data_IF_127219984540
#
_entry.id   IF_127219984540
#
_cell.length_a   1.000
_cell.length_b   1.000
_cell.length_c   1.000
_cell.angle_alpha   90.00
_cell.angle_beta   90.00
_cell.angle_gamma   90.00
#
_symmetry.space_group_name_H-M   'P 1'
#
loop_
_entity.id
_entity.type
_entity.pdbx_description
1 polymer ?
#
# COMPACT_ATOMS: atom_id res chain seq x y z
N UNK A 1 9.54 -38.27 3.26
CA UNK A 1 8.45 -37.11 2.15
C UNK A 1 9.29 -37.38 0.38
N UNK A 2 8.50 -36.80 -0.32
CA UNK A 2 9.02 -37.14 -1.87
C UNK A 2 10.02 -35.30 -1.96
N UNK A 3 10.96 -35.44 -2.81
CA UNK A 3 11.48 -33.97 -3.21
C UNK A 3 10.56 -33.13 -3.49
N UNK A 4 9.38 -33.62 -4.45
CA UNK A 4 8.15 -32.99 -4.68
C UNK A 4 7.59 -32.31 -3.45
N UNK A 5 6.96 -33.08 -2.47
CA UNK A 5 6.08 -33.15 -1.01
C UNK A 5 7.34 -31.73 -0.66
N UNK A 6 9.15 -32.06 -0.46
CA UNK A 6 9.64 -31.34 0.78
C UNK A 6 9.75 -29.54 0.01
N UNK A 7 10.00 -29.82 -1.35
CA UNK A 7 9.80 -28.54 -1.95
C UNK A 7 8.52 -27.86 -1.59
N UNK A 8 7.28 -28.02 -1.06
CA UNK A 8 6.37 -27.22 -0.71
C UNK A 8 6.33 -27.23 0.62
N UNK A 9 6.46 -27.99 1.49
CA UNK A 9 6.66 -27.91 3.21
C UNK A 9 7.53 -26.42 3.73
N UNK A 10 6.69 -25.53 4.10
CA UNK A 10 6.69 -24.59 4.72
C UNK A 10 6.77 -24.56 6.40
N UNK A 11 7.40 -23.57 7.22
CA UNK A 11 7.65 -23.87 8.50
C UNK A 11 6.00 -23.33 9.06
N UNK A 12 5.55 -23.86 9.76
CA UNK A 12 4.33 -23.74 10.40
C UNK A 12 3.91 -22.31 11.45
N UNK A 13 3.00 -21.42 10.91
CA UNK A 13 2.63 -20.22 11.09
C UNK A 13 2.37 -20.36 12.37
N UNK A 14 1.66 -21.52 13.00
CA UNK A 14 1.51 -20.99 14.37
C UNK A 14 2.03 -21.36 15.32
N UNK A 15 3.08 -22.61 15.15
CA UNK A 15 4.26 -22.15 15.91
C UNK A 15 4.89 -21.05 15.88
N UNK A 16 5.20 -20.36 14.84
CA UNK A 16 5.69 -18.98 14.72
C UNK A 16 5.34 -17.98 15.82
N UNK A 17 4.43 -18.13 16.05
CA UNK A 17 3.71 -17.06 16.33
C UNK A 17 3.86 -17.47 18.19
N UNK A 18 3.54 -18.88 18.59
CA UNK A 18 4.02 -19.40 19.61
C UNK A 18 5.33 -19.12 19.89
N UNK A 19 6.77 -19.18 19.17
CA UNK A 19 7.32 -18.53 19.73
C UNK A 19 7.90 -17.48 19.63
N UNK A 20 7.18 -16.26 18.52
CA UNK A 20 7.04 -14.77 18.75
C UNK A 20 6.94 -14.47 19.68
N UNK A 21 5.81 -14.65 20.12
CA UNK A 21 5.01 -14.36 21.88
C UNK A 21 5.98 -14.27 23.00
N UNK A 22 6.94 -15.94 23.19
CA UNK A 22 8.00 -16.36 23.70
C UNK A 22 9.54 -15.31 23.87
N UNK A 23 9.87 -15.12 22.48
CA UNK A 23 10.73 -14.33 22.54
C UNK A 23 10.17 -12.48 22.47
N UNK A 24 9.02 -12.30 22.15
CA UNK A 24 8.96 -10.77 22.93
C UNK A 24 9.26 -10.86 24.46
N UNK A 25 8.82 -11.61 25.35
CA UNK A 25 9.34 -11.58 26.47
C UNK A 25 10.81 -12.25 27.19
N UNK A 26 10.82 -13.09 26.57
CA UNK A 26 11.86 -13.52 27.11
C UNK A 26 13.29 -13.95 26.14
N UNK A 27 13.34 -12.08 25.08
CA UNK A 27 14.89 -12.42 24.93
C UNK A 27 15.53 -11.34 25.86
N UNK A 28 15.31 -11.08 27.10
CA UNK A 28 15.79 -10.06 28.05
C UNK A 28 16.65 -11.05 28.63
N UNK A 29 17.56 -10.86 28.98
CA UNK A 29 18.75 -11.59 29.72
C UNK A 29 18.97 -11.04 31.20
N UNK A 30 18.67 -9.84 31.36
CA UNK A 30 18.61 -9.33 32.79
C UNK A 30 17.61 -9.54 33.66
N UNK A 31 17.32 -9.71 34.72
CA UNK A 31 16.91 -9.82 35.36
C UNK A 31 15.88 -8.92 35.90
N UNK A 32 16.59 -7.55 36.30
CA UNK A 32 16.25 -6.41 36.49
C UNK A 32 15.34 -5.72 35.93
N UNK A 33 15.38 -5.88 34.43
CA UNK A 33 14.50 -5.77 33.16
C UNK A 33 13.39 -6.71 32.90
N UNK A 34 13.71 -8.13 33.30
CA UNK A 34 12.52 -8.68 33.36
C UNK A 34 11.85 -8.64 34.00
N UNK A 35 11.97 -8.23 35.35
CA UNK A 35 11.51 -8.33 36.48
C UNK A 35 10.32 -6.85 35.98
N UNK A 36 11.16 -5.99 35.39
CA UNK A 36 10.49 -4.66 35.48
C UNK A 36 9.23 -4.62 34.38
N UNK A 37 9.86 -5.71 33.38
CA UNK A 37 9.25 -5.38 31.56
C UNK A 37 9.50 -4.13 31.13
N UNK A 38 10.77 -3.68 31.94
CA UNK A 38 10.87 -2.42 30.54
C UNK A 38 11.50 -2.47 29.48
N UNK A 39 11.84 -3.27 28.98
CA UNK A 39 12.17 -4.08 27.84
C UNK A 39 11.44 -5.61 26.89
N UNK A 40 9.63 -5.60 27.57
CA UNK A 40 8.74 -6.29 27.14
C UNK A 40 8.63 -5.64 25.44
N UNK A 41 8.69 -6.53 24.84
CA UNK A 41 8.27 -6.91 23.57
C UNK A 41 6.78 -7.17 22.51
N UNK A 42 6.23 -6.62 22.14
CA UNK A 42 4.94 -7.52 21.92
C UNK A 42 4.60 -7.26 20.34
N UNK A 43 3.37 -8.20 19.58
CA UNK A 43 3.66 -8.13 18.01
C UNK A 43 2.61 -6.70 17.68
N UNK A 44 2.99 -5.82 16.86
CA UNK A 44 1.89 -5.01 16.31
C UNK A 44 0.81 -5.32 16.15
N UNK A 45 -0.38 -4.21 16.41
CA UNK A 45 -1.73 -4.49 15.96
C UNK A 45 -1.30 -4.27 14.03
N UNK A 46 -2.55 -4.98 13.87
CA UNK A 46 -2.91 -5.20 12.45
C UNK A 46 -2.96 -3.52 12.11
N UNK A 47 -2.62 -2.91 10.66
CA UNK A 47 -2.78 -1.47 10.27
C UNK A 47 -4.19 -1.31 9.94
N UNK A 48 -4.83 -2.47 9.18
CA UNK A 48 -6.23 -2.78 8.54
C UNK A 48 -7.23 -2.90 9.58
N UNK A 49 -6.81 -3.81 11.11
CA UNK A 49 -7.43 -4.13 12.07
C UNK A 49 -6.76 -4.23 13.49
N UNK A 50 -7.11 -2.86 14.17
CA UNK A 50 -6.97 -2.87 15.44
C UNK A 50 -7.38 -3.84 16.14
N UNK A 51 -7.61 -4.61 16.27
CA UNK A 51 -8.14 -5.74 17.16
C UNK A 51 -7.89 -7.13 17.16
N UNK A 52 -6.94 -7.05 16.17
CA UNK A 52 -5.47 -8.69 15.56
C UNK A 52 -4.54 -7.80 15.67
N UNK A 53 -3.88 -8.96 16.19
CA UNK A 53 -2.19 -8.69 15.73
C UNK A 53 -1.62 -9.22 14.63
N UNK A 54 -0.67 -8.02 14.02
CA UNK A 54 -0.37 -8.36 12.82
C UNK A 54 -0.17 -9.66 12.13
N UNK A 55 -0.38 -10.41 11.56
CA UNK A 55 -0.27 -11.63 11.22
C UNK A 55 1.37 -11.89 10.73
N UNK A 56 2.30 -13.03 10.96
CA UNK A 56 3.61 -13.08 10.12
C UNK A 56 3.26 -13.51 8.67
N UNK A 57 3.74 -12.79 7.83
CA UNK A 57 3.71 -12.90 6.37
C UNK A 57 5.10 -14.10 6.05
N UNK A 58 5.46 -13.98 4.77
CA UNK A 58 6.20 -15.06 3.69
C UNK A 58 6.58 -14.18 2.65
N UNK A 59 8.07 -13.71 2.91
CA UNK A 59 9.07 -12.64 2.01
C UNK A 59 10.37 -13.69 1.54
N UNK A 60 10.28 -13.71 0.61
CA UNK A 60 11.75 -14.09 -0.39
C UNK A 60 12.90 -12.80 -0.35
N UNK A 61 13.42 -13.19 0.92
CA UNK A 61 14.78 -12.26 1.75
C UNK A 61 16.29 -12.70 2.28
N UNK A 62 17.12 -11.78 1.98
CA UNK A 62 18.38 -12.13 2.51
C UNK A 62 18.52 -11.21 3.90
N UNK A 63 18.53 -12.19 5.18
CA UNK A 63 19.30 -11.70 6.58
C UNK A 63 20.59 -11.53 6.59
N UNK A 64 20.92 -10.76 7.48
CA UNK A 64 22.16 -10.34 7.73
C UNK A 64 22.52 -11.71 7.99
N UNK A 65 24.20 -12.24 7.17
CA UNK A 65 24.55 -13.45 7.32
C UNK A 65 24.37 -14.35 6.49
N UNK A 66 23.28 -13.99 6.16
CA UNK A 66 22.71 -15.22 4.89
C UNK A 66 23.81 -14.84 3.68
N UNK A 67 24.12 -15.87 2.90
CA UNK A 67 24.66 -15.35 1.58
C UNK A 67 23.55 -15.68 0.20
N UNK A 68 22.75 -15.63 0.37
CA UNK A 68 21.31 -15.74 -0.93
C UNK A 68 20.53 -15.69 -0.09
N UNK A 69 19.16 -14.95 -0.70
CA UNK A 69 17.89 -15.03 -0.41
C UNK A 69 17.04 -16.32 0.12
N UNK A 70 16.35 -16.44 0.99
CA UNK A 70 15.31 -17.25 1.28
C UNK A 70 14.12 -17.14 1.34
N UNK A 71 13.02 -18.24 1.26
CA UNK A 71 11.89 -18.10 1.51
C UNK A 71 11.63 -18.25 3.15
N UNK A 72 11.06 -16.73 3.78
CA UNK A 72 11.22 -17.09 5.34
C UNK A 72 9.49 -16.34 5.52
N UNK A 73 9.58 -16.69 6.82
CA UNK A 73 8.38 -15.95 7.39
C UNK A 73 8.88 -15.05 8.16
N UNK A 74 8.32 -13.93 8.51
CA UNK A 74 8.59 -12.56 8.91
C UNK A 74 7.53 -11.97 10.07
N UNK A 75 8.37 -11.51 10.89
CA UNK A 75 7.15 -10.76 11.45
C UNK A 75 8.02 -9.44 12.40
N UNK A 76 7.46 -8.80 12.95
CA UNK A 76 7.97 -7.32 13.68
C UNK A 76 7.96 -7.13 15.17
N UNK A 77 8.32 -6.40 15.78
CA UNK A 77 7.98 -5.82 17.57
C UNK A 77 8.16 -4.84 17.39
N UNK A 78 7.37 -4.30 18.41
CA UNK A 78 7.22 -2.94 18.77
C UNK A 78 7.34 -3.43 20.76
N UNK A 79 7.76 -2.30 21.49
CA UNK A 79 7.61 -2.05 22.57
C UNK A 79 6.06 -2.47 23.25
N UNK A 80 6.26 -3.41 24.44
CA UNK A 80 4.55 -3.50 25.05
C UNK A 80 4.31 -2.40 25.39
N UNK A 81 2.67 -2.41 25.51
CA UNK A 81 1.30 -1.75 26.02
C UNK A 81 1.59 -1.73 27.44
N UNK A 82 1.68 -3.04 28.02
CA UNK A 82 1.94 -3.56 29.44
C UNK A 82 2.39 -2.43 30.25
N UNK A 83 3.35 -1.74 29.79
CA UNK A 83 3.90 -0.67 30.68
C UNK A 83 3.08 0.84 30.44
N UNK A 84 2.71 0.88 29.64
CA UNK A 84 1.83 2.08 29.38
C UNK A 84 1.73 2.56 28.06
N UNK A 85 1.59 3.53 27.25
CA UNK A 85 1.18 3.91 25.84
C UNK A 85 2.13 3.23 24.94
N UNK A 86 1.83 2.05 24.40
CA UNK A 86 2.91 1.69 23.56
C UNK A 86 3.59 2.31 22.43
N UNK A 87 4.54 3.16 21.97
CA UNK A 87 4.89 3.80 21.42
C UNK A 87 5.14 2.33 20.04
N UNK A 88 4.95 3.02 19.00
CA UNK A 88 4.72 2.13 17.45
C UNK A 88 5.96 2.30 17.04
N UNK A 89 7.03 2.44 17.67
CA UNK A 89 8.67 2.23 16.83
C UNK A 89 9.17 0.82 16.84
N UNK A 90 10.00 0.61 16.06
CA UNK A 90 10.38 -1.28 15.58
C UNK A 90 11.62 -1.07 16.85
N UNK A 91 11.24 -2.43 17.10
CA UNK A 91 12.51 -2.65 18.39
C UNK A 91 12.82 -3.41 17.83
N UNK A 92 12.79 -4.72 16.54
CA UNK A 92 13.48 -5.56 15.82
C UNK A 92 12.65 -6.28 14.98
N UNK A 93 13.08 -7.65 14.50
CA UNK A 93 11.97 -7.76 13.46
C UNK A 93 12.71 -9.37 13.83
N UNK A 94 12.18 -10.55 13.10
CA UNK A 94 12.25 -11.88 13.60
C UNK A 94 11.55 -12.38 11.83
N UNK A 95 12.70 -13.76 11.46
CA UNK A 95 12.55 -14.21 10.31
C UNK A 95 12.63 -16.06 10.72
N UNK A 96 12.27 -16.52 10.61
CA UNK A 96 12.21 -18.32 9.74
C UNK A 96 12.24 -18.75 8.84
N UNK A 97 13.51 -18.98 8.62
CA UNK A 97 13.63 -19.93 7.25
C UNK A 97 12.69 -20.92 6.93
N UNK A 98 11.32 -20.69 6.21
CA UNK A 98 10.37 -21.70 5.78
C UNK A 98 11.06 -22.31 4.01
N UNK A 99 12.00 -22.55 3.74
CA UNK A 99 12.95 -23.41 2.65
C UNK A 99 12.67 -24.67 3.43
N UNK A 100 11.71 -25.75 3.29
CA UNK A 100 12.72 -27.34 3.50
C UNK A 100 13.48 -27.80 2.64
N UNK A 101 14.15 -27.15 1.72
CA UNK A 101 14.44 -28.06 0.58
C UNK A 101 13.94 -29.05 -0.43
N UNK A 102 14.58 -29.36 -1.38
CA UNK A 102 14.14 -30.19 -2.69
C UNK A 102 14.40 -31.44 -2.86
N UNK A 103 15.53 -31.98 -1.35
CA UNK A 103 16.33 -33.47 -1.36
C UNK A 103 14.53 -34.15 -0.42
N UNK A 104 14.56 -35.26 -1.27
CA UNK A 104 13.52 -36.21 -0.89
C UNK A 104 13.58 -36.67 0.94
N UNK A 105 13.02 -36.45 1.63
CA UNK A 105 13.22 -36.85 3.48
C UNK A 105 14.24 -35.98 3.97
N UNK A 106 15.01 -35.37 3.45
CA UNK A 106 15.82 -34.23 4.18
C UNK A 106 15.52 -32.80 3.97
N UNK A 107 15.33 -32.60 5.33
CA UNK A 107 14.90 -31.11 5.48
C UNK A 107 16.45 -30.25 5.59
N UNK A 108 16.49 -29.10 4.77
CA UNK A 108 17.65 -28.25 4.39
C UNK A 108 18.20 -27.93 5.75
N UNK A 109 19.56 -27.46 6.19
CA UNK A 109 20.24 -27.16 7.45
C UNK A 109 19.69 -26.04 7.61
N UNK A 110 19.50 -24.79 7.24
CA UNK A 110 18.97 -24.06 7.38
C UNK A 110 17.40 -24.19 7.35
N UNK A 111 16.62 -24.62 7.29
CA UNK A 111 14.87 -24.71 7.03
C UNK A 111 14.75 -25.02 9.11
N UNK A 112 13.85 -24.16 9.35
CA UNK A 112 13.29 -23.48 11.19
C UNK A 112 14.21 -22.69 11.40
N UNK A 113 15.35 -22.48 11.31
CA UNK A 113 16.21 -21.71 12.17
C UNK A 113 15.79 -20.01 11.90
N UNK A 114 15.43 -19.71 13.16
CA UNK A 114 14.82 -18.53 13.96
C UNK A 114 16.25 -16.93 13.83
N UNK A 115 15.74 -16.36 13.05
CA UNK A 115 17.41 -15.18 13.09
C UNK A 115 16.27 -13.81 13.35
N UNK A 116 16.37 -13.65 14.72
CA UNK A 116 16.16 -12.47 15.09
C UNK A 116 17.12 -10.91 14.98
N UNK A 117 17.27 -10.32 14.57
CA UNK A 117 17.82 -8.89 14.36
C UNK A 117 16.88 -7.94 15.26
N UNK A 118 17.85 -7.12 16.27
CA UNK A 118 17.59 -6.36 17.29
C UNK A 118 17.65 -4.87 16.60
N UNK A 119 17.04 -3.89 16.57
CA UNK A 119 17.02 -2.61 16.09
C UNK A 119 17.64 -1.90 17.30
N UNK A 120 18.92 -0.63 17.53
CA UNK A 120 19.62 0.15 18.44
C UNK A 120 18.76 1.22 18.95
N UNK A 121 18.95 0.84 20.15
CA UNK A 121 17.99 1.99 21.08
C UNK A 121 18.07 3.19 20.57
N UNK A 122 19.12 4.07 20.02
CA UNK A 122 19.64 4.92 19.30
C UNK A 122 18.71 5.27 17.94
N UNK A 123 18.50 3.98 16.94
CA UNK A 123 17.65 4.43 15.82
C UNK A 123 16.53 4.40 16.28
N UNK A 124 15.51 5.06 16.13
CA UNK A 124 14.00 5.53 15.79
C UNK A 124 13.03 5.25 14.58
N UNK A 125 12.80 4.08 14.50
CA UNK A 125 12.16 3.30 13.44
C UNK A 125 10.75 3.00 13.32
N UNK A 126 10.03 3.68 12.19
CA UNK A 126 8.32 3.82 12.47
C UNK A 126 8.10 2.03 12.41
N UNK A 127 7.27 1.71 13.49
CA UNK A 127 6.73 0.86 13.54
C UNK A 127 5.33 0.77 12.30
N UNK A 128 4.80 -0.87 12.28
CA UNK A 128 3.66 -0.48 10.87
C UNK A 128 2.47 0.60 11.22
N UNK A 129 1.91 0.62 12.48
CA UNK A 129 0.92 1.79 12.70
C UNK A 129 0.92 2.86 12.50
N UNK A 130 2.78 2.98 12.73
CA UNK A 130 3.30 4.77 12.50
C UNK A 130 2.78 4.64 10.83
N UNK A 131 3.74 3.97 10.29
CA UNK A 131 3.41 4.57 8.59
C UNK A 131 2.15 4.39 8.30
N UNK A 132 1.58 3.44 8.83
CA UNK A 132 0.06 3.53 8.33
C UNK A 132 -0.56 4.88 8.84
N UNK A 133 -0.50 5.51 9.83
CA UNK A 133 -1.01 6.79 10.33
C UNK A 133 -0.57 7.71 8.94
N UNK A 134 0.75 7.80 9.09
CA UNK A 134 1.74 8.78 7.67
C UNK A 134 1.27 8.51 6.16
N UNK A 135 0.80 7.52 5.82
CA UNK A 135 0.08 7.23 4.61
C UNK A 135 -1.68 8.00 4.97
N UNK A 136 -1.97 7.59 6.15
CA UNK A 136 -3.52 8.21 5.93
C UNK A 136 -3.63 10.13 6.31
N UNK A 137 -2.70 10.52 6.77
CA UNK A 137 -2.68 11.73 7.09
C UNK A 137 -1.77 12.13 5.54
N UNK A 138 -1.27 12.13 5.14
CA UNK A 138 -0.60 12.49 3.53
C UNK A 138 -1.80 12.82 2.76
N UNK A 139 -1.39 14.18 2.17
CA UNK A 139 -2.88 14.85 1.62
C UNK A 139 -3.01 14.25 0.27
N UNK A 140 -1.94 14.08 -0.62
CA UNK A 140 -1.98 13.43 -1.84
C UNK A 140 -2.63 11.72 -1.72
N UNK A 141 -2.40 10.91 -1.05
CA UNK A 141 -3.00 9.53 -0.39
C UNK A 141 -4.07 9.85 -0.14
N UNK A 142 -4.74 10.76 0.95
CA UNK A 142 -6.06 10.91 1.16
C UNK A 142 -6.81 11.37 0.02
N UNK A 143 -6.51 12.39 -0.58
CA UNK A 143 -7.02 12.98 -1.68
C UNK A 143 -7.59 11.95 -2.90
N UNK A 144 -6.55 11.17 -3.15
CA UNK A 144 -6.51 9.64 -4.11
C UNK A 144 -7.09 9.00 -3.59
N UNK A 145 -7.25 8.48 -2.31
CA UNK A 145 -8.38 7.51 -2.04
C UNK A 145 -9.84 8.12 -1.46
N UNK A 146 -10.11 9.40 -1.50
CA UNK A 146 -11.15 9.97 -1.29
C UNK A 146 -11.58 9.72 -2.96
N UNK A 147 -11.03 10.11 -3.93
CA UNK A 147 -11.77 9.77 -5.49
C UNK A 147 -11.70 8.48 -5.46
N UNK A 148 -11.55 7.68 -4.99
CA UNK A 148 -11.38 5.73 -5.58
C UNK A 148 -12.54 6.06 -4.99
N UNK A 149 -12.91 6.50 -4.04
CA UNK A 149 -14.28 5.94 -3.23
C UNK A 149 -15.93 6.46 -3.59
N UNK A 150 -15.88 7.62 -4.76
CA UNK A 150 -16.37 8.19 -5.55
C UNK A 150 -16.65 6.96 -6.64
N UNK A 151 -18.37 7.04 -6.81
CA UNK A 151 -18.89 5.92 -7.75
C UNK A 151 -19.29 4.62 -7.07
N UNK A 152 -19.50 4.62 -6.02
CA UNK A 152 -20.43 3.07 -5.57
C UNK A 152 -19.59 2.06 -5.34
N UNK A 153 -17.93 2.98 -5.24
CA UNK A 153 -16.90 1.88 -5.21
C UNK A 153 -16.55 2.10 -3.57
N UNK A 154 -15.93 0.27 -3.23
CA UNK A 154 -15.14 0.49 -1.58
C UNK A 154 -13.80 0.13 -2.23
N UNK A 155 -13.30 1.06 -1.04
CA UNK A 155 -11.38 0.92 -0.91
C UNK A 155 -11.20 -0.11 -0.14
N UNK A 156 -10.15 -0.60 -0.33
CA UNK A 156 -9.71 -1.64 -0.11
C UNK A 156 -8.30 -1.63 0.91
N UNK A 157 -7.61 -0.87 1.76
CA UNK A 157 -6.50 -1.03 2.03
C UNK A 157 -5.73 -2.47 2.48
N UNK A 158 -4.67 -3.20 1.50
CA UNK A 158 -4.26 -4.25 1.66
C UNK A 158 -3.21 -4.26 3.18
N UNK A 159 -2.19 -5.58 3.30
CA UNK A 159 -1.53 -5.72 4.15
C UNK A 159 -0.29 -4.95 4.03
N UNK A 160 0.09 -3.95 5.09
CA UNK A 160 0.80 -3.33 5.09
C UNK A 160 2.08 -4.47 5.15
N UNK A 161 3.15 -4.39 4.82
CA UNK A 161 4.55 -5.38 4.73
C UNK A 161 5.84 -4.35 5.06
N UNK A 162 6.30 -4.80 5.91
CA UNK A 162 7.54 -4.07 6.05
C UNK A 162 8.86 -5.14 5.88
N UNK A 163 9.56 -4.63 4.86
CA UNK A 163 10.97 -5.23 4.21
C UNK A 163 12.05 -4.67 4.45
N UNK A 164 12.94 -5.46 5.17
CA UNK A 164 14.02 -4.60 5.16
C UNK A 164 15.11 -5.03 3.79
N UNK A 165 15.59 -3.92 3.82
CA UNK A 165 16.09 -3.48 2.09
C UNK A 165 16.94 -2.64 2.02
N UNK A 166 18.04 -2.86 1.70
CA UNK A 166 19.13 -1.89 1.30
C UNK A 166 20.19 -1.06 3.02
N UNK A 167 19.50 -2.06 4.03
CA UNK A 167 20.28 -1.54 5.27
C UNK A 167 18.85 -0.48 6.18
N UNK A 168 17.74 -0.39 5.56
CA UNK A 168 16.64 0.27 5.74
C UNK A 168 15.69 -0.47 5.89
N UNK A 169 14.50 0.24 6.02
CA UNK A 169 12.97 -0.78 5.84
C UNK A 169 12.43 -0.19 4.94
N UNK A 170 11.69 -0.62 3.89
CA UNK A 170 10.43 -0.51 3.18
C UNK A 170 9.29 -0.78 3.16
N UNK A 171 8.42 -0.02 3.08
CA UNK A 171 7.02 -0.32 3.93
C UNK A 171 6.22 -0.47 2.21
N UNK A 172 5.57 -1.24 2.12
CA UNK A 172 4.69 -1.66 1.09
C UNK A 172 2.88 -1.86 1.15
N UNK A 173 2.37 -1.04 0.83
CA UNK A 173 0.89 -1.57 0.71
C UNK A 173 0.15 -1.90 -0.11
N UNK A 174 -0.67 -2.53 -0.83
CA UNK A 174 -1.49 -1.99 -2.34
C UNK A 174 -2.84 -1.58 -1.70
N UNK A 175 -3.73 -1.23 -2.31
CA UNK A 175 -4.77 -0.61 -2.49
C UNK A 175 -5.78 -1.28 -3.30
N UNK A 176 -6.98 -2.01 -3.67
CA UNK A 176 -7.90 -2.30 -3.95
C UNK A 176 -9.06 -1.14 -4.17
N UNK A 177 -9.77 -1.47 -5.17
CA UNK A 177 -10.83 -1.45 -5.14
C UNK A 177 -11.90 -2.23 -6.07
N UNK A 178 -13.41 -2.44 -5.28
CA UNK A 178 -14.15 -3.03 -5.64
C UNK A 178 -15.86 -2.45 -5.58
N UNK A 179 -16.47 -3.00 -6.45
CA UNK A 179 -18.02 -2.54 -6.34
C UNK A 179 -18.59 -2.28 -4.84
N UNK A 180 -19.13 -1.50 -4.47
CA UNK A 180 -20.34 -1.84 -3.24
C UNK A 180 -21.50 -2.43 -3.46
N UNK A 181 -22.09 -3.12 -4.62
CA UNK A 181 -22.80 -3.90 -5.72
C UNK A 181 -22.74 -5.19 -4.61
N UNK A 182 -24.09 -5.92 -5.41
CA UNK A 182 -23.66 -7.29 -4.99
C UNK A 182 -22.69 -8.11 -5.21
N UNK A 183 -21.37 -8.13 -6.50
CA UNK A 183 -20.63 -8.73 -7.10
C UNK A 183 -19.48 -7.81 -6.50
N UNK A 184 -18.73 -8.62 -5.82
CA UNK A 184 -17.46 -7.53 -5.46
C UNK A 184 -16.50 -8.33 -5.31
N UNK A 185 -15.56 -7.92 -6.82
CA UNK A 185 -14.56 -8.35 -7.08
C UNK A 185 -12.98 -7.20 -6.94
N UNK A 186 -12.57 -7.61 -5.91
CA UNK A 186 -11.05 -6.22 -5.79
C UNK A 186 -10.47 -6.37 -7.08
N UNK A 187 -9.97 -5.37 -7.32
CA UNK A 187 -8.95 -4.34 -8.47
C UNK A 187 -8.10 -3.82 -7.88
N UNK A 188 -6.62 -4.60 -7.91
CA UNK A 188 -5.58 -3.74 -7.83
C UNK A 188 -5.47 -1.74 -8.27
N UNK A 189 -5.56 -0.84 -7.60
CA UNK A 189 -5.48 0.33 -8.41
C UNK A 189 -4.28 1.16 -8.18
N UNK A 190 -3.86 1.70 -6.90
CA UNK A 190 -2.63 1.69 -6.43
C UNK A 190 -1.45 0.69 -5.11
N UNK A 191 -0.34 1.03 -5.42
CA UNK A 191 0.86 0.63 -4.14
C UNK A 191 1.24 2.07 -3.63
N UNK A 192 1.01 1.76 -2.44
CA UNK A 192 1.77 2.15 -1.09
C UNK A 192 3.25 2.16 -0.71
N UNK A 193 4.05 3.17 -1.16
CA UNK A 193 5.59 2.95 -0.48
C UNK A 193 6.63 3.92 0.48
N UNK A 194 6.78 3.41 0.98
CA UNK A 194 8.29 4.47 2.19
C UNK A 194 9.26 3.49 2.05
N UNK A 195 10.52 4.51 1.88
CA UNK A 195 11.57 4.22 2.65
C UNK A 195 12.29 5.39 3.55
N UNK A 196 12.41 5.30 4.60
CA UNK A 196 13.17 6.68 5.44
C UNK A 196 11.61 7.89 5.68
N UNK A 197 11.85 8.94 5.17
CA UNK A 197 10.67 9.97 4.91
C UNK A 197 10.02 9.95 3.63
N UNK A 198 10.39 9.33 2.85
CA UNK A 198 9.64 9.51 1.55
C UNK A 198 8.61 8.92 1.18
N UNK A 199 8.19 8.79 0.40
CA UNK A 199 6.38 8.38 0.05
C UNK A 199 5.92 8.57 -1.11
N UNK A 200 5.45 7.34 -1.91
CA UNK A 200 4.65 7.40 -3.35
C UNK A 200 3.68 6.60 -2.90
N UNK A 201 3.09 6.76 -4.21
CA UNK A 201 1.62 6.61 -4.50
C UNK A 201 1.45 6.20 -5.98
N UNK A 202 1.51 5.30 -6.17
CA UNK A 202 1.57 4.91 -7.87
C UNK A 202 0.45 3.65 -8.44
N UNK A 203 0.38 3.31 -9.65
CA UNK A 203 -0.33 2.03 -9.95
C UNK A 203 0.44 0.76 -10.11
N UNK A 204 1.69 0.72 -9.79
CA UNK A 204 2.28 -0.21 -9.63
C UNK A 204 3.39 -0.71 -8.33
N UNK A 205 3.88 -1.25 -8.33
CA UNK A 205 4.98 -1.11 -7.46
C UNK A 205 6.49 -0.57 -7.92
N UNK A 206 6.85 -1.15 -9.30
CA UNK A 206 7.78 -0.72 -10.18
C UNK A 206 7.75 0.79 -10.08
N UNK A 207 6.87 1.41 -10.47
CA UNK A 207 6.64 2.84 -10.84
C UNK A 207 6.56 3.74 -9.46
N UNK A 208 6.46 3.10 -8.17
CA UNK A 208 6.44 3.39 -6.87
C UNK A 208 7.64 3.53 -6.62
N UNK A 209 8.45 2.36 -6.51
CA UNK A 209 9.84 2.20 -6.48
C UNK A 209 10.60 3.61 -6.88
N UNK A 210 10.49 3.47 -8.76
CA UNK A 210 11.26 4.91 -9.26
C UNK A 210 10.84 6.24 -8.97
N UNK A 211 9.63 6.64 -8.71
CA UNK A 211 9.31 7.53 -7.91
C UNK A 211 10.08 7.82 -6.56
N UNK A 212 10.01 6.82 -5.95
CA UNK A 212 10.63 7.05 -4.20
C UNK A 212 12.29 7.23 -4.09
N UNK A 213 13.09 6.01 -5.12
CA UNK A 213 14.40 6.56 -5.66
C UNK A 213 14.90 6.99 -6.34
N UNK A 214 13.88 8.08 -7.22
CA UNK A 214 14.08 9.31 -7.98
C UNK A 214 14.72 8.46 -9.33
N UNK A 215 14.50 7.77 -10.10
CA UNK A 215 14.63 6.74 -11.34
C UNK A 215 15.02 5.45 -11.19
N UNK A 216 15.44 4.91 -11.92
CA UNK A 216 15.75 3.12 -11.91
C UNK A 216 16.30 2.86 -10.73
N UNK A 217 15.04 2.34 -10.02
CA UNK A 217 15.19 1.72 -8.56
C UNK A 217 16.07 0.34 -8.45
N UNK A 218 16.53 0.40 -9.94
CA UNK A 218 17.56 -0.90 -9.75
C UNK A 218 17.13 -2.36 -9.59
N UNK A 219 15.49 -2.34 -9.07
CA UNK A 219 14.71 -3.19 -8.42
C UNK A 219 13.65 -3.73 -9.75
N UNK A 220 13.93 -4.91 -10.25
CA UNK A 220 12.42 -5.34 -10.93
C UNK A 220 11.47 -5.70 -10.22
N UNK A 221 10.16 -5.14 -9.92
CA UNK A 221 9.31 -5.04 -9.12
C UNK A 221 8.50 -6.26 -9.45
N UNK A 222 8.59 -7.21 -10.54
CA UNK A 222 7.82 -8.50 -10.99
C UNK A 222 6.46 -7.73 -11.93
N UNK A 223 6.18 -6.49 -11.46
CA UNK A 223 5.15 -5.93 -11.91
C UNK A 223 5.35 -5.03 -13.60
N UNK A 224 6.82 -5.16 -14.03
CA UNK A 224 7.10 -4.64 -15.29
C UNK A 224 6.17 -4.80 -16.47
N UNK A 225 5.33 -5.99 -16.35
CA UNK A 225 4.49 -5.97 -17.82
C UNK A 225 3.00 -5.70 -17.33
N UNK A 226 2.94 -5.04 -16.02
CA UNK A 226 1.28 -4.42 -16.07
C UNK A 226 1.14 -3.19 -16.02
N UNK A 227 0.26 -3.67 -17.19
CA UNK A 227 -0.66 -2.18 -17.71
C UNK A 227 -1.26 -1.32 -17.01
N UNK A 228 -1.07 -0.40 -15.91
CA UNK A 228 -1.89 0.04 -15.45
C UNK A 228 -3.24 0.43 -16.20
N UNK A 229 -4.61 -0.06 -15.85
CA UNK A 229 -5.85 0.34 -15.92
C UNK A 229 -5.90 1.58 -15.67
N UNK A 230 -6.17 2.49 -16.67
CA UNK A 230 -6.41 3.88 -16.30
C UNK A 230 -7.90 3.90 -15.62
N UNK A 231 -8.07 4.77 -14.63
CA UNK A 231 -9.66 4.62 -13.78
C UNK A 231 -10.64 4.52 -14.76
N UNK A 232 -11.36 3.71 -14.44
CA UNK A 232 -12.68 3.32 -15.28
C UNK A 232 -13.59 5.10 -15.71
N UNK A 233 -12.63 5.35 -17.34
CA UNK A 233 -13.66 6.16 -17.84
C UNK A 233 -14.76 5.20 -18.56
N UNK A 234 -15.85 5.33 -18.18
CA UNK A 234 -17.01 4.92 -18.75
C UNK A 234 -16.70 3.72 -19.67
N UNK A 235 -17.58 2.78 -19.61
CA UNK A 235 -17.43 1.80 -20.37
C UNK A 235 -18.97 1.92 -21.42
N UNK A 236 -18.43 1.74 -22.84
CA UNK A 236 -19.20 2.51 -24.23
C UNK A 236 -20.39 1.72 -24.44
N UNK A 237 -21.50 2.15 -23.85
CA UNK A 237 -22.58 2.14 -23.65
C UNK A 237 -22.89 1.39 -25.83
N UNK A 238 -23.49 -0.02 -25.58
CA UNK A 238 -23.39 -0.18 -26.66
C UNK A 238 -24.64 0.36 -27.71
N UNK A 239 -24.71 0.84 -29.30
CA UNK A 239 -25.74 1.28 -29.82
C UNK A 239 -27.03 1.22 -29.76
N UNK A 240 -27.92 1.43 -29.41
CA UNK A 240 -29.17 1.54 -29.48
C UNK A 240 -29.47 1.54 -31.08
N UNK A 241 -30.08 0.67 -31.67
CA UNK A 241 -31.11 0.31 -32.85
C UNK A 241 -32.13 0.95 -32.72
N UNK A 242 -32.93 2.05 -33.37
CA UNK A 242 -33.99 2.68 -33.57
C UNK A 242 -35.06 2.34 -33.11
N UNK A 243 -36.20 2.23 -32.33
CA UNK A 243 -37.81 1.68 -32.90
C UNK A 243 -37.92 2.81 -32.00
N UNK A 244 -39.31 3.24 -32.77
CA UNK A 244 -40.72 4.25 -32.73
C UNK A 244 -41.31 4.44 -31.12
N UNK A 245 -41.51 5.87 -30.86
CA UNK A 245 -41.99 6.59 -30.61
C UNK A 245 -43.42 6.37 -29.23
N UNK A 246 -43.27 6.85 -28.22
CA UNK A 246 -43.71 7.30 -27.86
C UNK A 246 -43.34 8.66 -26.57
N UNK A 247 -44.37 9.84 -26.35
CA UNK A 247 -43.42 10.46 -25.43
C UNK A 247 -43.70 11.19 -24.29
N UNK A 248 -43.08 10.96 -23.09
CA UNK A 248 -42.97 11.34 -21.10
C UNK A 248 -41.99 12.84 -21.41
N UNK A 249 -42.57 13.82 -20.76
CA UNK A 249 -42.18 15.13 -20.23
C UNK A 249 -40.93 15.22 -19.97
N UNK A 250 -40.12 15.88 -20.22
CA UNK A 250 -38.70 16.09 -19.85
C UNK A 250 -38.41 16.97 -18.40
N UNK A 251 -37.84 16.53 -17.88
CA UNK A 251 -37.27 17.52 -16.65
C UNK A 251 -35.77 17.57 -16.96
N UNK A 252 -34.91 18.88 -17.61
CA UNK A 252 -33.18 18.61 -17.56
C UNK A 252 -32.55 18.72 -16.38
N UNK A 253 -31.44 18.61 -16.30
CA UNK A 253 -30.08 19.20 -16.01
C UNK A 253 -29.98 19.22 -17.48
N UNK A 254 -29.59 20.76 -17.91
CA UNK A 254 -29.29 21.14 -19.08
C UNK A 254 -28.63 20.99 -19.67
N UNK A 255 -27.90 20.68 -21.29
CA UNK A 255 -27.23 20.72 -22.01
C UNK A 255 -25.70 21.86 -21.83
N UNK A 256 -26.35 22.83 -21.10
CA UNK A 256 -25.26 23.99 -20.55
C UNK A 256 -24.38 23.19 -19.60
N UNK A 257 -24.98 22.67 -18.64
CA UNK A 257 -23.50 21.73 -17.33
C UNK A 257 -22.85 21.08 -17.87
N UNK A 258 -22.78 20.56 -19.25
CA UNK A 258 -22.12 19.47 -19.77
C UNK A 258 -21.16 20.29 -20.70
N UNK A 259 -21.74 21.70 -21.51
CA UNK A 259 -20.89 22.66 -22.19
C UNK A 259 -19.88 22.93 -21.27
N UNK A 260 -20.49 23.74 -19.86
CA UNK A 260 -19.18 23.63 -19.08
C UNK A 260 -18.53 23.19 -18.84
N UNK A 261 -18.84 21.75 -18.30
CA UNK A 261 -17.55 21.08 -18.00
C UNK A 261 -16.60 20.50 -19.12
N UNK A 262 -17.38 20.35 -20.48
CA UNK A 262 -16.17 20.66 -21.45
C UNK A 262 -15.11 21.41 -21.50
N UNK A 263 -15.61 22.75 -21.40
CA UNK A 263 -14.87 24.06 -21.43
C UNK A 263 -13.89 24.04 -20.05
N UNK A 264 -14.17 23.53 -19.03
CA UNK A 264 -13.33 23.69 -18.05
C UNK A 264 -11.99 22.58 -18.40
N UNK A 265 -12.32 21.61 -18.72
CA UNK A 265 -11.70 20.33 -19.47
C UNK A 265 -10.52 20.70 -20.18
N UNK A 266 -10.76 21.74 -21.47
CA UNK A 266 -10.23 21.87 -22.16
C UNK A 266 -9.49 23.54 -22.48
N UNK A 267 -9.86 24.18 -21.25
CA UNK A 267 -9.12 25.82 -20.89
C UNK A 267 -7.64 25.23 -19.62
N UNK A 268 -8.06 23.87 -18.93
CA UNK A 268 -7.20 23.37 -18.31
C UNK A 268 -5.97 22.59 -19.22
N UNK A 269 -6.22 22.19 -20.07
CA UNK A 269 -5.14 21.09 -21.01
C UNK A 269 -4.52 22.18 -22.12
N UNK A 270 -5.71 23.81 -22.31
CA UNK A 270 -4.83 24.67 -23.01
C UNK A 270 -3.74 25.62 -21.90
N UNK A 271 -3.85 25.66 -20.73
CA UNK A 271 -3.01 26.26 -19.89
C UNK A 271 -2.07 25.25 -19.49
N UNK A 272 -1.97 23.83 -19.44
CA UNK A 272 -0.99 23.29 -19.13
C UNK A 272 0.13 23.51 -20.43
N UNK A 273 -0.32 23.48 -21.67
CA UNK A 273 0.32 23.92 -23.03
C UNK A 273 0.45 24.88 -23.11
N UNK A 274 0.06 26.24 -22.70
CA UNK A 274 0.71 27.06 -22.91
C UNK A 274 1.80 27.37 -21.86
N UNK A 275 1.64 26.65 -20.47
CA UNK A 275 2.74 26.82 -19.40
C UNK A 275 4.31 26.45 -19.72
N UNK A 276 3.99 24.99 -21.03
CA UNK A 276 5.08 24.22 -21.75
C UNK A 276 5.83 25.57 -22.51
N UNK A 277 5.06 25.67 -23.26
CA UNK A 277 5.42 26.81 -24.13
C UNK A 277 6.30 27.96 -24.14
N UNK A 278 5.95 28.11 -22.45
CA UNK A 278 6.26 29.80 -22.20
C UNK A 278 5.72 30.85 -22.71
N UNK A 279 4.29 30.23 -22.76
CA UNK A 279 3.20 31.18 -23.24
C UNK A 279 2.66 31.89 -22.23
N UNK A 280 3.39 33.19 -21.91
CA UNK A 280 2.34 33.57 -20.34
C UNK A 280 0.98 34.50 -20.73
N UNK A 281 0.71 34.64 -22.75
CA UNK A 281 -0.56 35.15 -22.71
C UNK A 281 -1.34 34.21 -22.87
N UNK A 282 -1.07 33.37 -23.21
CA UNK A 282 -2.10 32.15 -23.95
C UNK A 282 -2.64 31.50 -22.35
N UNK A 283 -1.89 31.14 -21.49
CA UNK A 283 -1.48 31.18 -20.20
C UNK A 283 -2.87 31.79 -19.76
N UNK A 284 -3.05 32.89 -19.66
CA UNK A 284 -3.68 34.03 -19.04
C UNK A 284 -5.43 33.62 -19.45
N UNK A 285 -5.65 33.23 -21.27
CA UNK A 285 -6.60 33.53 -21.63
C UNK A 285 -7.09 31.95 -21.18
N UNK A 286 -6.42 31.00 -21.22
CA UNK A 286 -6.91 29.85 -20.88
C UNK A 286 -7.24 29.60 -19.52
N UNK A 287 -7.01 30.39 -18.54
CA UNK A 287 -6.98 30.66 -17.28
C UNK A 287 -7.89 31.18 -16.79
N UNK A 288 -8.25 32.46 -17.65
CA UNK A 288 -9.51 32.96 -17.85
C UNK A 288 -10.96 32.35 -18.15
N UNK A 289 -10.64 31.68 -19.42
CA UNK A 289 -11.69 30.50 -20.06
C UNK A 289 -12.04 29.36 -18.50
N UNK A 290 -11.25 29.06 -17.98
CA UNK A 290 -11.45 27.91 -16.66
C UNK A 290 -12.05 28.57 -15.64
N UNK A 291 -11.63 29.75 -15.18
CA UNK A 291 -12.37 30.65 -13.88
C UNK A 291 -13.71 30.84 -14.54
N UNK A 292 -14.20 31.36 -16.06
CA UNK A 292 -15.41 31.38 -16.00
C UNK A 292 -16.37 30.18 -16.25
N UNK A 293 -16.25 29.54 -16.68
CA UNK A 293 -16.49 27.89 -16.73
C UNK A 293 -16.61 27.13 -15.41
N UNK A 294 -16.04 27.56 -14.20
CA UNK A 294 -16.33 27.01 -13.10
C UNK A 294 -17.48 28.01 -12.05
N UNK A 295 -17.15 28.92 -12.45
CA UNK A 295 -18.59 29.92 -11.81
C UNK A 295 -19.84 29.27 -12.89
N UNK A 296 -19.90 28.92 -14.25
CA UNK A 296 -20.84 28.45 -14.55
C UNK A 296 -21.36 27.20 -14.13
N UNK A 297 -20.39 26.03 -13.71
CA UNK A 297 -20.84 25.12 -13.17
C UNK A 297 -21.39 25.28 -11.56
N UNK A 298 -20.72 26.30 -10.91
CA UNK A 298 -21.16 26.92 -9.97
C UNK A 298 -22.34 27.10 -9.41
N UNK A 299 -23.06 28.28 -10.76
CA UNK A 299 -24.44 28.67 -11.14
C UNK A 299 -25.33 27.36 -11.41
N UNK A 300 -25.28 26.82 -12.40
CA UNK A 300 -25.90 25.56 -12.43
C UNK A 300 -25.85 24.28 -11.22
N UNK A 301 -24.74 24.33 -10.98
CA UNK A 301 -25.19 22.78 -9.77
C UNK A 301 -25.61 23.49 -8.48
N UNK A 302 -25.86 24.58 -8.39
CA UNK A 302 -26.83 25.34 -7.32
C UNK A 302 -28.23 25.69 -7.37
N UNK A 303 -28.61 24.98 -8.03
CA UNK A 303 -30.15 25.10 -8.67
C UNK A 303 -30.82 23.47 -8.33
#
# INVERSE_FOLDING_TARGET
>A
MSADLMSHVRYPTDLFKVQRAILGVYHVGDAQSFYQRDNAWETPNDPQNDSELQPPYYLTMQMPGQTSPTYSMFTTFIPSSEAGNARNVLMGYLAVDSNAGDEAGTARDDYGKLRMLVISADTTVPGPGQVQNTFNADPLVSSQINLLKQGQSDVLNGNLLTLPVGGGLLYVQPVFVQSSGATKLPTLQKVLVSFGNDIAFEDTLSEALDALFGGDAGATGGDSDVTPTPGATTQPTPEPTPTETTPSTPTEPTDAYQAALQEAQQAMLDRDAALKAGDLTAFAEADARLTAAVEQLIALGGQ
#
